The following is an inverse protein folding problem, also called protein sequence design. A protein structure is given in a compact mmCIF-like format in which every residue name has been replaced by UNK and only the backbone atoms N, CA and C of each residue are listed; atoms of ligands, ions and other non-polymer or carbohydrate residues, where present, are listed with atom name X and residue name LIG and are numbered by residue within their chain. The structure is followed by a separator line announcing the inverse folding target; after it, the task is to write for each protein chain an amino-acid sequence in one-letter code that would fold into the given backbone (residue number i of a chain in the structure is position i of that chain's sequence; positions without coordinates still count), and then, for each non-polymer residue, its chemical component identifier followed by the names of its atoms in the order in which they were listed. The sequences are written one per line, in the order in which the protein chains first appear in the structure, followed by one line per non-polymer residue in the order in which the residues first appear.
data_IF_426993131671
#
_entry.id   IF_426993131671
#
_cell.length_a   1.000
_cell.length_b   1.000
_cell.length_c   1.000
_cell.angle_alpha   90.00
_cell.angle_beta   90.00
_cell.angle_gamma   90.00
#
_symmetry.space_group_name_H-M   'P 1'
#
loop_
_entity.id
_entity.type
_entity.pdbx_description
1 polymer ?
#
# COMPACT_ATOMS: atom_id res chain seq x y z
N UNK A 1 -39.31 -18.67 -15.07
CA UNK A 1 -38.17 -19.96 -14.74
C UNK A 1 -37.22 -20.14 -15.80
N UNK A 2 -36.11 -20.14 -15.37
CA UNK A 2 -34.92 -20.34 -14.23
C UNK A 2 -33.89 -19.55 -14.49
N UNK A 3 -33.22 -18.63 -13.61
CA UNK A 3 -31.81 -18.05 -13.94
C UNK A 3 -31.26 -19.16 -13.22
N UNK A 4 -30.22 -19.66 -13.53
CA UNK A 4 -29.08 -20.91 -13.30
C UNK A 4 -28.34 -19.90 -12.33
N UNK A 5 -28.58 -20.61 -11.03
CA UNK A 5 -27.74 -20.28 -9.77
C UNK A 5 -26.30 -20.89 -9.93
N UNK A 6 -26.07 -20.34 -10.71
CA UNK A 6 -24.29 -20.65 -11.40
C UNK A 6 -23.50 -20.92 -9.70
N UNK A 7 -22.64 -21.52 -9.92
CA UNK A 7 -22.19 -22.55 -8.63
C UNK A 7 -20.63 -21.50 -8.13
N UNK A 8 -21.68 -20.66 -6.83
CA UNK A 8 -20.46 -19.97 -6.26
C UNK A 8 -19.14 -20.57 -6.08
N UNK A 9 -18.87 -21.46 -5.72
CA UNK A 9 -18.09 -22.24 -5.15
C UNK A 9 -16.54 -22.71 -6.08
N UNK A 10 -17.31 -22.54 -7.19
CA UNK A 10 -15.63 -22.93 -8.21
C UNK A 10 -15.00 -21.73 -8.62
N UNK A 11 -15.11 -20.84 -7.97
CA UNK A 11 -14.57 -19.30 -8.52
C UNK A 11 -13.45 -19.19 -7.43
N UNK A 12 -13.42 -19.99 -6.35
CA UNK A 12 -12.07 -19.17 -5.79
C UNK A 12 -10.32 -19.35 -6.26
N UNK A 13 -9.88 -17.83 -6.55
CA UNK A 13 -8.83 -18.15 -6.49
C UNK A 13 -7.66 -17.22 -5.48
N UNK A 14 -6.34 -18.05 -5.54
CA UNK A 14 -5.92 -17.33 -4.45
C UNK A 14 -4.90 -16.53 -4.90
N UNK A 15 -4.53 -15.32 -4.50
CA UNK A 15 -3.59 -14.49 -5.00
C UNK A 15 -2.25 -14.23 -4.04
N UNK A 16 -0.84 -14.48 -3.88
CA UNK A 16 0.05 -14.78 -3.08
C UNK A 16 1.02 -13.54 -3.45
N UNK A 17 1.14 -12.62 -2.52
CA UNK A 17 1.78 -11.57 -2.92
C UNK A 17 3.48 -11.70 -3.17
N UNK A 18 4.31 -11.49 -3.79
CA UNK A 18 5.86 -12.04 -3.23
C UNK A 18 6.47 -10.72 -2.49
N UNK A 19 6.05 -9.90 -2.12
CA UNK A 19 6.74 -8.45 -1.56
C UNK A 19 6.44 -8.90 -0.23
N UNK A 20 5.32 -8.88 0.73
CA UNK A 20 4.65 -9.60 1.99
C UNK A 20 4.41 -10.83 2.56
N UNK A 21 4.75 -11.80 1.15
CA UNK A 21 4.29 -13.32 1.29
C UNK A 21 3.00 -13.72 1.89
N UNK A 22 1.55 -12.75 2.20
CA UNK A 22 0.70 -12.83 1.98
C UNK A 22 -0.31 -13.35 0.87
N UNK A 23 -1.37 -14.33 1.31
CA UNK A 23 -2.28 -14.79 0.37
C UNK A 23 -3.67 -14.50 0.36
N UNK A 24 -4.50 -14.45 -0.42
CA UNK A 24 -6.12 -13.64 -0.51
C UNK A 24 -6.52 -14.78 -0.89
N UNK A 25 -8.02 -15.19 -0.84
CA UNK A 25 -8.59 -15.99 -1.41
C UNK A 25 -10.15 -15.27 -2.22
N UNK A 26 -9.97 -14.91 -3.02
CA UNK A 26 -11.01 -14.20 -3.78
C UNK A 26 -11.30 -14.82 -4.97
N UNK A 27 -12.59 -14.25 -5.29
CA UNK A 27 -13.90 -14.75 -6.15
C UNK A 27 -13.27 -14.28 -7.11
N UNK A 28 -12.97 -14.89 -8.58
CA UNK A 28 -12.10 -14.44 -9.41
C UNK A 28 -13.32 -14.86 -11.05
N UNK A 29 -13.77 -14.05 -11.32
CA UNK A 29 -14.13 -14.13 -12.98
C UNK A 29 -13.77 -15.16 -13.95
N UNK A 30 -12.46 -15.13 -14.08
CA UNK A 30 -11.57 -15.73 -15.01
C UNK A 30 -11.11 -17.40 -13.59
N UNK A 31 -11.38 -18.36 -14.09
CA UNK A 31 -10.66 -19.52 -13.30
C UNK A 31 -9.19 -20.24 -13.86
N UNK A 32 -9.19 -19.63 -14.59
CA UNK A 32 -8.24 -20.14 -15.63
C UNK A 32 -6.12 -21.08 -14.61
N UNK A 33 -6.64 -19.76 -14.00
CA UNK A 33 -5.38 -19.92 -12.66
C UNK A 33 -5.93 -20.43 -11.10
N UNK A 34 -5.20 -20.63 -10.73
CA UNK A 34 -5.88 -21.18 -9.14
C UNK A 34 -5.28 -20.31 -8.46
N UNK A 35 -3.85 -19.85 -8.99
CA UNK A 35 -2.91 -19.12 -7.88
C UNK A 35 -2.03 -17.91 -8.79
N UNK A 36 -2.43 -16.51 -8.57
CA UNK A 36 -2.28 -15.40 -8.95
C UNK A 36 -0.74 -14.89 -7.99
N UNK A 37 0.50 -14.59 -9.15
CA UNK A 37 1.06 -13.76 -7.88
C UNK A 37 0.93 -12.29 -8.47
N UNK A 38 1.10 -11.67 -7.68
CA UNK A 38 0.89 -10.57 -7.03
C UNK A 38 1.84 -9.40 -6.69
N UNK A 39 3.09 -8.68 -7.14
CA UNK A 39 3.97 -7.79 -6.74
C UNK A 39 3.66 -7.32 -5.49
N UNK A 40 2.16 -6.34 -5.38
CA UNK A 40 2.18 -5.33 -4.41
C UNK A 40 1.01 -5.85 -3.78
N UNK A 41 0.60 -6.16 -2.41
CA UNK A 41 -0.34 -6.52 -2.01
C UNK A 41 -1.06 -5.31 -0.76
N UNK A 42 -2.65 -4.60 0.02
CA UNK A 42 -2.61 -4.04 0.79
C UNK A 42 -2.32 -3.90 2.02
N UNK A 43 -1.34 -5.03 2.32
CA UNK A 43 -0.49 -5.02 3.26
C UNK A 43 1.45 -4.55 2.81
N UNK A 44 1.33 -4.34 1.97
CA UNK A 44 2.83 -3.32 1.32
C UNK A 44 2.38 -2.36 0.76
N UNK A 45 1.09 -1.99 0.80
CA UNK A 45 1.07 -0.73 -0.40
C UNK A 45 1.08 0.29 0.09
N UNK A 46 2.44 1.32 0.00
CA UNK A 46 2.32 2.50 1.23
C UNK A 46 1.43 3.37 1.69
N UNK A 47 0.20 3.29 0.31
CA UNK A 47 -0.83 4.24 0.89
C UNK A 47 -2.02 3.90 1.73
N UNK A 48 -1.72 2.41 1.87
CA UNK A 48 -2.49 1.34 3.32
C UNK A 48 -2.12 1.38 4.18
N UNK A 49 -0.64 1.22 4.47
CA UNK A 49 0.35 1.30 5.60
C UNK A 49 0.22 2.94 6.58
N UNK A 50 -0.62 3.72 5.81
CA UNK A 50 -0.73 4.88 6.71
C UNK A 50 0.61 5.74 6.74
N UNK A 51 1.47 5.23 6.26
CA UNK A 51 2.84 6.25 6.00
C UNK A 51 2.09 7.29 4.84
N UNK A 52 1.36 8.23 5.88
CA UNK A 52 1.21 9.65 5.20
C UNK A 52 2.57 10.45 5.18
N UNK A 53 3.03 10.45 4.20
CA UNK A 53 4.21 11.50 3.92
C UNK A 53 4.56 12.52 4.80
N UNK A 54 4.98 11.87 5.71
CA UNK A 54 5.89 12.62 6.61
C UNK A 54 7.49 12.35 6.30
N UNK A 55 7.21 12.51 5.09
CA UNK A 55 8.41 14.10 4.39
C UNK A 55 7.34 15.08 5.91
N UNK A 56 8.15 15.49 6.59
CA UNK A 56 9.01 16.55 6.64
C UNK A 56 9.37 17.17 5.24
N UNK A 57 8.19 18.13 5.07
CA UNK A 57 8.38 19.13 4.45
C UNK A 57 9.31 20.14 5.49
N UNK A 58 10.42 19.70 5.78
CA UNK A 58 11.14 21.46 6.00
C UNK A 58 11.05 22.73 5.76
N UNK A 59 9.87 22.75 6.13
CA UNK A 59 8.86 23.94 5.17
C UNK A 59 9.93 25.10 5.65
N UNK A 60 9.57 26.25 4.83
CA UNK A 60 10.15 27.66 4.65
C UNK A 60 10.39 27.79 6.30
N UNK A 61 9.28 27.50 7.34
CA UNK A 61 9.85 27.49 8.94
C UNK A 61 10.89 26.98 9.83
N UNK A 62 11.11 25.59 8.99
CA UNK A 62 12.57 24.62 9.68
C UNK A 62 13.49 25.42 9.38
N UNK A 63 13.53 25.96 7.79
CA UNK A 63 15.06 26.42 6.93
C UNK A 63 15.11 27.49 7.44
N UNK A 64 13.96 28.55 8.25
CA UNK A 64 14.23 29.83 8.96
C UNK A 64 14.67 29.57 10.50
N UNK A 65 14.38 28.06 11.17
CA UNK A 65 14.90 28.31 12.55
C UNK A 65 16.49 27.70 12.37
N UNK A 66 16.58 27.04 11.37
CA UNK A 66 18.10 27.10 10.92
C UNK A 66 18.78 28.54 10.98
N UNK A 67 17.96 29.33 9.87
CA UNK A 67 18.89 30.73 9.82
C UNK A 67 18.89 31.09 11.20
N UNK A 68 18.39 31.39 12.01
CA UNK A 68 17.93 32.24 13.27
C UNK A 68 19.27 31.51 13.93
N UNK A 69 19.25 29.87 14.19
CA UNK A 69 20.53 29.59 14.58
C UNK A 69 21.72 29.81 14.45
N UNK A 70 21.73 29.92 13.21
CA UNK A 70 23.76 30.40 12.27
C UNK A 70 23.76 32.08 12.82
N UNK A 71 22.65 32.99 12.67
CA UNK A 71 22.41 34.15 12.88
C UNK A 71 22.96 34.18 14.66
N UNK A 72 22.61 33.27 15.69
CA UNK A 72 22.93 34.09 17.23
C UNK A 72 24.37 33.48 17.28
N UNK A 73 24.76 32.00 17.01
CA UNK A 73 26.29 31.65 16.84
C UNK A 73 27.34 32.84 16.37
N UNK A 74 26.97 33.36 15.52
CA UNK A 74 27.69 35.07 15.42
C UNK A 74 27.81 35.99 16.13
N UNK A 75 26.92 36.13 17.17
CA UNK A 75 26.88 36.98 18.30
C UNK A 75 27.50 36.66 19.37
N UNK A 76 28.18 35.66 19.47
CA UNK A 76 29.32 34.92 20.49
C UNK A 76 30.57 35.07 19.90
#
# INVERSE_FOLDING_TARGET
MSTSRKNLSEKIVTFVCNSCSSSYDLLSGDTSSKTVQLDICAACHPFYLGKLASETNLGPAEKLKEKFNRGRTKLQ
#
